data_IF_078707710643
#
_entry.id   IF_078707710643
#
_cell.length_a   1.000
_cell.length_b   1.000
_cell.length_c   1.000
_cell.angle_alpha   90.00
_cell.angle_beta   90.00
_cell.angle_gamma   90.00
#
_symmetry.space_group_name_H-M   'P 1'
#
loop_
_entity.id
_entity.type
_entity.pdbx_description
1 polymer ?
#
# COMPACT_ATOMS: atom_id res chain seq x y z
N UNK A 1 11.49 -49.43 -42.86
CA UNK A 1 11.81 -48.62 -41.60
C UNK A 1 11.51 -47.08 -41.54
N UNK A 2 12.35 -46.60 -42.50
CA UNK A 2 12.28 -44.82 -42.59
C UNK A 2 10.97 -44.12 -41.95
N UNK A 3 9.33 -44.97 -42.83
CA UNK A 3 8.16 -44.37 -42.53
C UNK A 3 7.80 -44.10 -40.97
N UNK A 4 8.47 -45.36 -39.88
CA UNK A 4 7.89 -45.05 -39.14
C UNK A 4 8.21 -44.24 -37.83
N UNK A 5 9.46 -44.30 -38.10
CA UNK A 5 10.62 -42.97 -37.09
C UNK A 5 9.79 -41.79 -37.66
N UNK A 6 9.53 -41.18 -38.47
CA UNK A 6 8.79 -39.86 -38.80
C UNK A 6 7.49 -39.88 -38.45
N UNK A 7 6.91 -40.79 -38.20
CA UNK A 7 5.91 -40.61 -37.15
C UNK A 7 5.58 -40.50 -35.37
N UNK A 8 6.67 -41.27 -35.28
CA UNK A 8 6.94 -41.02 -33.63
C UNK A 8 8.00 -39.41 -33.04
N UNK A 9 8.44 -38.93 -34.68
CA UNK A 9 9.25 -37.86 -34.18
C UNK A 9 8.15 -36.59 -34.56
N UNK A 10 7.20 -36.51 -35.15
CA UNK A 10 6.55 -35.62 -35.06
C UNK A 10 5.09 -35.96 -34.18
N UNK A 11 4.96 -36.65 -33.34
CA UNK A 11 3.81 -37.53 -32.42
C UNK A 11 4.88 -36.47 -30.77
N UNK A 12 6.03 -36.55 -30.91
CA UNK A 12 7.00 -35.84 -30.08
C UNK A 12 6.70 -34.32 -29.92
N UNK A 13 7.05 -33.99 -31.25
CA UNK A 13 6.73 -32.48 -30.98
C UNK A 13 5.53 -31.68 -31.06
N UNK A 14 4.23 -32.71 -31.33
CA UNK A 14 3.44 -32.11 -30.84
C UNK A 14 3.08 -32.31 -29.24
N UNK A 15 3.35 -33.28 -28.90
CA UNK A 15 3.40 -33.42 -27.20
C UNK A 15 4.19 -32.45 -26.24
N UNK A 16 5.26 -32.28 -27.01
CA UNK A 16 6.11 -31.13 -26.19
C UNK A 16 5.51 -29.29 -26.45
N UNK A 17 5.65 -29.07 -28.07
CA UNK A 17 4.78 -28.21 -27.83
C UNK A 17 3.01 -27.85 -27.29
N UNK A 18 2.18 -29.04 -27.27
CA UNK A 18 1.34 -28.43 -25.77
C UNK A 18 1.34 -29.05 -24.70
N UNK A 19 2.67 -29.44 -24.47
CA UNK A 19 3.24 -28.99 -23.01
C UNK A 19 3.76 -27.53 -22.57
N UNK A 20 4.00 -27.49 -23.69
CA UNK A 20 5.10 -25.74 -23.52
C UNK A 20 3.50 -25.14 -23.28
N UNK A 21 2.61 -25.11 -24.32
CA UNK A 21 1.43 -24.51 -24.01
C UNK A 21 0.87 -24.34 -22.85
N UNK A 22 0.64 -25.60 -22.53
CA UNK A 22 -0.44 -25.73 -20.64
C UNK A 22 0.61 -25.18 -19.86
N UNK A 23 2.03 -24.83 -19.60
CA UNK A 23 2.95 -24.54 -18.70
C UNK A 23 3.00 -22.88 -18.72
N UNK A 24 2.62 -22.39 -20.58
CA UNK A 24 2.39 -21.30 -19.92
C UNK A 24 1.02 -20.63 -19.89
N UNK A 25 0.33 -21.31 -20.03
CA UNK A 25 -1.26 -20.83 -19.01
C UNK A 25 -1.16 -21.09 -17.49
N UNK A 26 -0.09 -21.98 -16.75
CA UNK A 26 -0.08 -21.95 -15.81
C UNK A 26 0.81 -20.88 -14.82
N UNK A 27 1.76 -20.08 -15.78
CA UNK A 27 2.10 -19.13 -14.89
C UNK A 27 1.32 -17.76 -15.66
N UNK A 28 0.41 -17.85 -14.74
CA UNK A 28 -0.22 -16.77 -14.37
C UNK A 28 0.40 -15.85 -14.27
N UNK A 29 -0.10 -14.15 -15.35
CA UNK A 29 0.99 -13.05 -15.02
C UNK A 29 0.93 -12.47 -13.68
N UNK A 30 1.92 -12.06 -12.97
CA UNK A 30 2.00 -11.43 -11.75
C UNK A 30 0.68 -10.03 -11.74
N UNK A 31 -0.06 -10.32 -10.98
CA UNK A 31 -1.53 -9.63 -10.87
C UNK A 31 -0.69 -8.36 -10.53
N UNK A 32 -1.16 -7.24 -11.41
CA UNK A 32 -0.54 -5.81 -11.19
C UNK A 32 -1.00 -5.63 -9.89
N UNK A 33 -0.42 -5.11 -8.57
CA UNK A 33 -1.05 -4.64 -7.68
C UNK A 33 -1.54 -3.22 -7.56
N UNK A 34 -3.01 -2.66 -7.98
CA UNK A 34 -3.24 -1.41 -7.97
C UNK A 34 -3.30 -0.35 -6.59
N UNK A 35 -2.26 0.11 -6.14
CA UNK A 35 -2.24 0.97 -5.24
C UNK A 35 -3.30 1.94 -5.82
N UNK A 36 -4.08 2.86 -4.75
CA UNK A 36 -4.93 3.88 -4.83
C UNK A 36 -4.33 4.97 -3.96
N UNK A 37 -4.77 6.07 -4.02
CA UNK A 37 -4.45 7.30 -3.31
C UNK A 37 -5.91 7.62 -3.32
N UNK A 38 -6.63 7.25 -2.07
CA UNK A 38 -7.81 7.80 -1.45
C UNK A 38 -7.67 8.54 0.28
N UNK A 39 -7.97 9.80 0.32
CA UNK A 39 -7.58 10.93 1.06
C UNK A 39 -8.63 9.87 2.28
N UNK A 40 -10.04 9.84 1.56
CA UNK A 40 -11.31 9.88 2.69
C UNK A 40 -11.08 8.57 3.27
N UNK A 41 -10.74 7.33 2.83
CA UNK A 41 -10.03 6.33 3.28
C UNK A 41 -8.99 6.38 4.16
N UNK A 42 -7.81 6.75 4.04
CA UNK A 42 -6.71 7.08 4.62
C UNK A 42 -7.29 7.68 5.57
N UNK A 43 -8.06 9.04 5.78
CA UNK A 43 -8.37 9.84 7.07
C UNK A 43 -9.10 9.01 7.92
N UNK A 44 -10.17 8.13 7.25
CA UNK A 44 -10.90 6.81 8.33
C UNK A 44 -9.89 6.59 9.07
N UNK A 45 -9.05 5.66 8.33
CA UNK A 45 -8.02 4.78 9.08
C UNK A 45 -7.04 5.88 10.23
N UNK A 46 -6.83 6.99 9.88
CA UNK A 46 -6.10 7.62 10.95
C UNK A 46 -6.83 8.35 11.76
N UNK A 47 -8.14 8.72 11.81
CA UNK A 47 -8.96 8.81 12.80
C UNK A 47 -9.40 7.41 13.98
N UNK A 48 -9.61 6.25 13.26
CA UNK A 48 -9.33 5.08 14.10
C UNK A 48 -8.39 4.51 14.54
N UNK A 49 -6.96 4.86 13.76
CA UNK A 49 -5.88 3.36 14.71
C UNK A 49 -4.89 4.76 14.93
N UNK A 50 -4.98 6.18 14.85
CA UNK A 50 -4.01 7.05 14.92
C UNK A 50 -2.84 6.45 15.04
N UNK A 51 -1.92 6.37 13.54
CA UNK A 51 -0.20 5.92 13.43
C UNK A 51 0.45 6.81 14.04
N UNK A 52 1.32 6.34 15.15
CA UNK A 52 2.39 7.33 15.36
C UNK A 52 3.39 7.97 14.09
N UNK A 53 3.90 8.89 14.14
CA UNK A 53 4.90 9.15 13.16
C UNK A 53 6.13 9.19 14.13
N UNK A 54 7.69 8.37 13.54
CA UNK A 54 8.82 9.03 13.97
C UNK A 54 9.53 10.11 12.79
N UNK A 55 9.94 10.70 13.18
CA UNK A 55 10.92 11.97 12.36
C UNK A 55 12.15 11.77 12.26
N UNK A 56 12.73 10.60 13.12
CA UNK A 56 14.37 10.50 13.47
C UNK A 56 15.03 11.22 14.23
N UNK A 57 16.37 11.31 14.32
CA UNK A 57 16.35 12.47 15.56
C UNK A 57 16.80 13.71 14.45
N UNK A 58 16.12 14.74 15.06
CA UNK A 58 15.76 15.69 14.29
C UNK A 58 17.41 16.81 14.39
N UNK A 59 17.59 16.70 13.07
CA UNK A 59 18.76 17.47 12.58
C UNK A 59 18.65 18.73 12.64
N UNK A 60 19.21 19.62 12.76
CA UNK A 60 19.12 22.00 12.89
C UNK A 60 18.78 21.63 11.69
N UNK A 61 17.02 22.54 11.25
CA UNK A 61 16.27 22.35 10.26
C UNK A 61 15.15 21.47 10.30
N UNK A 62 14.90 21.04 10.92
CA UNK A 62 13.16 20.43 10.95
C UNK A 62 12.51 21.42 10.54
N UNK A 63 12.20 22.62 10.86
CA UNK A 63 11.01 23.33 10.61
C UNK A 63 11.59 23.56 8.77
N UNK A 64 12.34 23.86 8.48
CA UNK A 64 12.53 23.61 6.74
C UNK A 64 12.09 22.67 6.43
N UNK A 65 12.11 21.66 6.65
CA UNK A 65 11.84 20.56 6.09
C UNK A 65 10.04 20.20 6.27
N UNK A 66 9.42 20.51 7.00
CA UNK A 66 7.85 21.01 7.83
C UNK A 66 7.56 22.00 6.67
N UNK A 67 8.38 23.07 6.59
CA UNK A 67 7.45 24.03 5.44
C UNK A 67 7.82 23.16 4.28
N UNK A 68 8.89 22.73 3.93
CA UNK A 68 8.67 21.86 1.89
C UNK A 68 7.79 21.10 1.93
N UNK A 69 7.21 20.56 3.05
CA UNK A 69 6.45 19.31 2.73
C UNK A 69 5.18 19.62 2.78
N UNK A 70 4.72 20.80 3.56
CA UNK A 70 3.64 21.46 3.69
C UNK A 70 3.20 22.33 1.88
N UNK A 71 4.03 22.80 1.92
CA UNK A 71 4.44 23.91 0.61
C UNK A 71 3.83 22.72 -0.62
N UNK A 72 5.02 21.80 -0.58
CA UNK A 72 4.58 20.81 -2.18
C UNK A 72 3.54 20.13 -2.42
N UNK A 73 2.58 20.52 -0.93
CA UNK A 73 1.34 19.65 -1.38
C UNK A 73 0.25 20.63 -0.74
N UNK A 74 -0.15 21.39 -1.21
CA UNK A 74 -1.27 22.49 -1.01
C UNK A 74 -2.56 22.32 -0.82
N UNK A 75 -3.01 21.01 -1.91
CA UNK A 75 -4.67 20.58 -1.75
C UNK A 75 -4.56 19.34 -0.62
N UNK A 76 -3.19 18.89 -0.54
CA UNK A 76 -3.82 18.07 0.87
C UNK A 76 -3.56 19.10 2.32
N UNK A 77 -3.06 20.02 2.52
CA UNK A 77 -2.94 21.03 3.21
C UNK A 77 -4.40 21.40 3.74
N UNK A 78 -4.98 21.64 2.60
CA UNK A 78 -6.64 22.41 2.23
C UNK A 78 -7.32 21.14 3.31
N UNK A 79 -7.36 20.10 2.61
CA UNK A 79 -7.94 18.91 3.27
C UNK A 79 -7.83 18.16 4.62
N UNK A 80 -6.35 18.52 4.77
CA UNK A 80 -6.13 18.45 5.77
C UNK A 80 -6.52 19.40 7.23
N UNK A 81 -6.76 20.54 6.80
CA UNK A 81 -7.19 21.95 7.74
C UNK A 81 -9.17 21.66 7.83
N UNK A 82 -9.55 21.70 6.63
CA UNK A 82 -10.86 21.02 6.91
C UNK A 82 -11.14 20.06 7.68
N UNK A 83 -10.57 19.04 7.38
CA UNK A 83 -10.92 17.74 7.85
C UNK A 83 -10.77 17.43 9.44
N UNK A 84 -9.90 18.16 9.70
CA UNK A 84 -9.13 17.97 11.27
C UNK A 84 -9.06 19.21 12.04
N UNK A 85 -9.79 20.44 11.07
CA UNK A 85 -9.99 21.43 11.88
C UNK A 85 -9.04 21.94 12.66
N UNK A 86 -7.72 22.07 12.03
CA UNK A 86 -6.17 22.70 12.42
C UNK A 86 -5.33 23.67 11.48
N UNK A 87 -4.68 24.75 11.98
CA UNK A 87 -4.07 25.56 10.90
C UNK A 87 -2.53 25.61 11.58
N UNK A 88 -2.71 24.35 13.17
CA UNK A 88 -1.12 24.05 13.39
C UNK A 88 -0.11 23.38 11.97
N UNK A 89 0.85 23.73 12.26
CA UNK A 89 1.66 23.72 10.69
C UNK A 89 2.29 21.97 11.52
N UNK A 90 2.61 22.32 12.97
CA UNK A 90 2.76 20.89 13.11
C UNK A 90 1.87 19.52 13.01
N UNK A 91 0.40 19.77 13.31
CA UNK A 91 -0.31 18.98 13.56
C UNK A 91 -0.70 18.88 11.92
N UNK A 92 -0.53 19.84 10.28
CA UNK A 92 -0.53 19.16 9.22
C UNK A 92 0.65 18.91 8.79
N UNK A 93 2.16 18.72 9.10
CA UNK A 93 2.91 17.86 8.53
C UNK A 93 2.57 16.38 9.51
N UNK A 94 2.32 16.83 10.96
CA UNK A 94 1.70 14.83 10.88
C UNK A 94 0.80 14.24 10.59
N UNK A 95 0.01 15.01 10.19
CA UNK A 95 -1.33 14.55 9.44
C UNK A 95 -1.12 13.92 8.01
N UNK A 96 0.08 15.49 7.36
CA UNK A 96 0.75 14.69 5.88
C UNK A 96 1.83 12.99 6.29
N UNK A 97 2.51 13.32 7.50
CA UNK A 97 3.47 12.24 7.36
C UNK A 97 2.38 10.41 7.80
N UNK A 98 1.20 11.16 8.51
CA UNK A 98 0.46 9.66 8.91
C UNK A 98 -0.38 9.11 7.47
N UNK A 99 -0.93 10.34 6.71
CA UNK A 99 -1.72 9.86 5.37
C UNK A 99 -0.31 8.90 4.30
N UNK A 100 1.05 9.52 4.62
CA UNK A 100 1.80 8.45 3.62
C UNK A 100 1.96 7.14 4.11
N UNK A 101 1.85 7.10 5.87
CA UNK A 101 2.33 5.91 5.71
C UNK A 101 1.18 4.66 5.79
N UNK A 102 0.27 5.04 5.07
CA UNK A 102 -1.05 4.75 4.75
C UNK A 102 -0.83 3.95 3.11
N UNK A 103 -0.49 2.32 3.36
CA UNK A 103 -0.91 2.25 1.49
C UNK A 103 -2.62 1.78 1.72
N UNK A 104 -2.86 1.81 0.44
CA UNK A 104 -4.16 0.95 -0.13
C UNK A 104 -4.66 0.39 -1.33
N UNK A 105 -4.69 -0.78 -1.37
CA UNK A 105 -5.22 -1.54 -2.61
C UNK A 105 -6.28 -1.90 -2.70
N UNK A 106 -6.78 -1.30 -3.98
CA UNK A 106 -8.57 -1.47 -4.12
C UNK A 106 -8.57 -2.80 -4.76
N UNK A 107 -10.07 -3.09 -3.72
CA UNK A 107 -10.82 -4.88 -3.85
C UNK A 107 -12.09 -4.10 -4.50
N UNK A 108 -12.61 -4.88 -5.02
CA UNK A 108 -14.56 -5.08 -5.66
C UNK A 108 -15.10 -4.38 -4.15
N UNK A 109 -14.92 -4.28 -2.79
CA UNK A 109 -15.93 -4.04 -1.73
C UNK A 109 -15.19 -2.67 -0.79
N UNK A 110 -13.89 -2.29 -1.02
CA UNK A 110 -13.09 -1.98 -0.77
C UNK A 110 -12.14 -1.64 -0.73
N UNK A 111 -11.07 -1.60 0.31
CA UNK A 111 -9.48 -1.55 -0.19
C UNK A 111 -8.79 -2.62 0.72
N UNK A 112 -7.73 -3.45 0.55
CA UNK A 112 -6.88 -3.75 1.78
C UNK A 112 -5.56 -2.87 2.07
N UNK A 113 -5.46 -2.78 3.05
CA UNK A 113 -4.49 -1.25 3.35
C UNK A 113 -3.77 -1.90 4.60
N UNK A 114 -2.40 -1.42 4.56
CA UNK A 114 -1.05 -1.65 5.35
C UNK A 114 -1.06 0.19 5.91
N UNK A 115 -0.89 0.07 7.41
CA UNK A 115 -0.62 0.82 8.30
C UNK A 115 1.19 0.68 8.40
N UNK A 116 1.74 1.71 8.34
CA UNK A 116 3.18 1.59 9.31
C UNK A 116 3.08 2.51 10.06
N UNK A 117 2.84 2.25 11.68
CA UNK A 117 2.73 2.84 12.91
C UNK A 117 4.25 3.18 13.24
N UNK A 118 4.59 4.10 12.80
CA UNK A 118 6.29 4.03 13.31
C UNK A 118 6.76 4.88 14.73
N UNK A 119 7.16 4.07 15.38
CA UNK A 119 7.89 4.26 16.71
C UNK A 119 9.82 4.50 16.39
N UNK A 120 10.25 5.25 17.03
CA UNK A 120 11.78 5.39 15.99
C UNK A 120 12.90 4.48 15.89
N UNK A 121 12.46 3.53 16.55
CA UNK A 121 13.29 1.98 16.70
C UNK A 121 12.23 0.94 16.79
N UNK A 122 11.12 1.12 16.20
CA UNK A 122 10.16 -0.11 16.48
C UNK A 122 8.79 0.21 15.10
N UNK A 123 8.94 -0.60 14.14
CA UNK A 123 7.98 -0.33 13.41
C UNK A 123 6.93 -1.55 13.29
N UNK A 124 5.56 -0.56 13.52
CA UNK A 124 4.11 -1.25 14.08
C UNK A 124 3.54 -1.60 12.92
N UNK A 125 3.81 -2.97 11.78
CA UNK A 125 3.15 -2.58 10.74
C UNK A 125 1.25 -3.22 10.77
N UNK A 126 0.34 -2.70 10.60
CA UNK A 126 -0.89 -3.23 10.66
C UNK A 126 -1.46 -3.78 9.04
N UNK A 127 -1.85 -4.92 8.56
CA UNK A 127 -2.68 -4.81 7.75
C UNK A 127 -3.90 -5.49 8.18
N UNK A 128 -5.06 -5.06 7.22
CA UNK A 128 -6.39 -4.92 7.34
C UNK A 128 -7.45 -4.51 5.93
N UNK A 129 -8.59 -4.51 6.65
CA UNK A 129 -9.94 -4.59 5.12
C UNK A 129 -10.32 -3.26 5.88
N UNK A 130 -10.93 -2.17 4.78
CA UNK A 130 -11.71 -1.21 4.84
C UNK A 130 -12.93 -2.03 3.59
N UNK A 131 -13.80 -1.65 4.44
CA UNK A 131 -15.46 -2.41 3.66
C UNK A 131 -15.87 -0.75 3.50
N UNK A 132 -16.99 -0.86 2.50
CA UNK A 132 -17.64 0.26 1.73
C UNK A 132 -18.86 0.01 1.92
N UNK A 133 -19.77 0.22 2.85
CA UNK A 133 -21.52 -0.37 2.38
C UNK A 133 -22.37 0.78 2.85
N UNK A 134 -23.32 1.69 1.85
CA UNK A 134 -24.25 2.39 1.80
C UNK A 134 -23.06 3.92 2.31
N UNK A 135 -22.11 4.19 2.25
CA UNK A 135 -21.36 5.39 2.66
C UNK A 135 -20.93 4.94 4.16
N UNK A 136 -21.28 3.93 4.55
CA UNK A 136 -20.45 3.80 5.91
C UNK A 136 -18.82 2.99 5.86
N UNK A 137 -17.67 3.25 6.28
CA UNK A 137 -16.59 2.50 6.20
C UNK A 137 -16.73 1.66 7.63
N UNK A 138 -16.22 0.57 7.49
CA UNK A 138 -15.78 -0.53 8.46
C UNK A 138 -14.26 -0.90 8.59
N UNK A 139 -13.56 -1.23 9.30
CA UNK A 139 -12.18 -1.65 8.83
C UNK A 139 -11.73 -2.49 9.90
N UNK A 140 -11.08 -3.94 9.56
CA UNK A 140 -10.70 -4.78 10.47
C UNK A 140 -9.64 -5.23 10.46
N UNK A 141 -8.28 -5.01 11.32
CA UNK A 141 -6.80 -5.77 11.42
C UNK A 141 -6.83 -7.09 11.21
N UNK A 142 -6.33 -7.42 9.99
CA UNK A 142 -6.12 -9.38 9.93
C UNK A 142 -4.91 -9.67 10.19
N UNK A 143 -3.95 -8.69 10.59
CA UNK A 143 -2.62 -8.95 10.66
C UNK A 143 -2.02 -8.05 11.03
N UNK A 144 -0.62 -8.17 12.48
CA UNK A 144 -0.02 -7.14 12.79
C UNK A 144 1.84 -7.54 12.53
N UNK A 145 2.41 -6.99 12.14
CA UNK A 145 3.98 -7.42 12.44
C UNK A 145 4.64 -6.34 13.08
N UNK A 146 6.16 -6.71 13.28
CA UNK A 146 7.04 -5.42 13.91
C UNK A 146 7.88 -6.06 13.50
N UNK A 147 8.79 -4.57 13.35
CA UNK A 147 10.36 -4.64 12.78
C UNK A 147 10.89 -3.98 13.46
N UNK A 148 12.09 -4.22 14.51
CA UNK A 148 12.92 -3.45 15.14
C UNK A 148 14.06 -2.77 13.80
N UNK A 149 14.15 -1.49 14.06
CA UNK A 149 15.06 -0.44 13.04
C UNK A 149 16.04 0.15 13.63
N UNK A 150 17.57 0.61 13.28
CA UNK A 150 18.30 1.14 13.78
C UNK A 150 18.15 2.36 14.43
N UNK A 151 18.42 2.68 15.26
CA UNK A 151 18.16 3.79 16.07
C UNK A 151 19.54 4.24 16.81
#
# INVERSE_FOLDING_TARGET
MKKRIYILLSVLIIVSVASFFLIKKFFSEPTKINYVDNPDVKTFLIKKYNPGTCYGMPSTGLEFLIDIKIKNKPELVDYIKKTFNTEDKFVIYHKISQIHQIELIQKSYGYDFTIQNGQCCTIFTYEGKVKIKNDTMSSDITKTSIKNVPC
#
